data_IF_825986437925
#
_entry.id   IF_825986437925
#
_cell.length_a   1.000
_cell.length_b   1.000
_cell.length_c   1.000
_cell.angle_alpha   90.00
_cell.angle_beta   90.00
_cell.angle_gamma   90.00
#
_symmetry.space_group_name_H-M   'P 1'
#
loop_
_entity.id
_entity.type
_entity.pdbx_description
1 polymer ?
#
# COMPACT_ATOMS: atom_id res chain seq x y z
N UNK A 1 -6.18 6.38 31.33
CA UNK A 1 -6.69 6.78 29.94
C UNK A 1 -6.37 5.48 29.18
N UNK A 2 -7.73 4.88 28.41
CA UNK A 2 -7.68 3.88 27.53
C UNK A 2 -7.19 4.26 26.04
N UNK A 3 -5.46 3.59 25.84
CA UNK A 3 -5.40 4.53 24.65
C UNK A 3 -5.63 3.94 23.62
N UNK A 4 -5.72 4.02 22.25
CA UNK A 4 -6.01 3.28 21.15
C UNK A 4 -5.29 3.32 20.15
N UNK A 5 -4.88 2.61 19.29
CA UNK A 5 -3.78 2.87 18.15
C UNK A 5 -4.71 3.15 17.07
N UNK A 6 -4.08 3.65 16.34
CA UNK A 6 -4.31 4.44 14.99
C UNK A 6 -5.02 3.27 14.09
N UNK A 7 -4.85 1.55 14.38
CA UNK A 7 -5.79 0.98 13.36
C UNK A 7 -7.43 0.65 14.30
N UNK A 8 -7.54 1.36 15.56
CA UNK A 8 -8.67 0.96 16.06
C UNK A 8 -9.29 -0.04 17.24
N UNK A 9 -7.55 -0.29 17.06
CA UNK A 9 -7.58 -1.46 18.41
C UNK A 9 -6.98 -1.04 19.66
N UNK A 10 -7.87 -1.20 21.17
CA UNK A 10 -7.37 -0.79 22.42
C UNK A 10 -6.07 -1.60 22.76
N UNK A 11 -5.22 -0.54 22.99
CA UNK A 11 -3.84 -0.72 23.52
C UNK A 11 -4.28 -1.73 24.94
N UNK A 12 -3.13 -2.26 25.15
CA UNK A 12 -3.15 -2.71 26.70
C UNK A 12 -1.84 -1.59 27.27
N UNK A 13 -2.31 -1.83 28.87
CA UNK A 13 -1.48 -0.59 29.42
C UNK A 13 -0.13 -0.96 29.15
N UNK A 14 1.22 0.23 28.79
CA UNK A 14 2.22 0.22 28.02
C UNK A 14 2.61 -0.97 26.88
N UNK A 15 2.11 -1.08 26.23
CA UNK A 15 2.40 -1.73 25.00
C UNK A 15 3.08 -0.81 24.48
N UNK A 16 4.44 -1.36 23.98
CA UNK A 16 5.77 -0.95 23.21
C UNK A 16 4.69 -1.04 21.51
N UNK A 17 4.15 -1.96 21.83
CA UNK A 17 3.93 -2.21 19.92
C UNK A 17 2.14 -2.35 19.30
N UNK A 18 1.51 -2.31 19.19
CA UNK A 18 0.35 -2.60 18.71
C UNK A 18 -0.06 -4.19 18.69
N UNK A 19 -0.39 -4.79 19.26
CA UNK A 19 -0.41 -6.30 18.87
C UNK A 19 -1.20 -6.97 18.09
N UNK A 20 -2.34 -6.34 17.69
CA UNK A 20 -3.03 -5.92 16.20
C UNK A 20 -2.23 -5.74 15.17
N UNK A 21 -1.88 -4.54 14.82
CA UNK A 21 -1.04 -3.94 13.40
C UNK A 21 0.48 -3.52 13.80
N UNK A 22 1.05 -4.06 14.63
CA UNK A 22 2.75 -3.77 14.67
C UNK A 22 2.77 -2.34 14.92
N UNK A 23 2.19 -1.34 14.55
CA UNK A 23 2.96 -0.50 14.96
C UNK A 23 3.59 0.29 16.71
N UNK A 24 4.51 0.99 16.66
CA UNK A 24 5.14 1.58 18.12
C UNK A 24 4.22 2.65 18.11
N UNK A 25 3.78 2.53 19.93
CA UNK A 25 2.82 3.20 20.48
C UNK A 25 3.76 4.42 21.05
N UNK A 26 5.05 4.47 20.96
CA UNK A 26 5.90 5.45 21.57
C UNK A 26 7.00 5.76 20.45
N UNK A 27 7.56 6.45 20.45
CA UNK A 27 8.84 7.06 20.22
C UNK A 27 10.20 6.62 20.85
N UNK A 28 10.65 5.35 20.17
CA UNK A 28 12.18 5.00 21.40
C UNK A 28 13.18 5.49 21.24
N UNK A 29 13.21 6.70 22.43
CA UNK A 29 14.64 7.05 22.45
C UNK A 29 15.27 6.08 22.89
N UNK A 30 16.84 6.11 22.19
CA UNK A 30 17.41 5.45 22.65
C UNK A 30 18.01 5.81 24.23
N UNK A 31 17.73 5.53 25.07
CA UNK A 31 18.54 6.67 26.70
C UNK A 31 20.07 6.39 26.14
N UNK A 32 20.76 7.53 26.18
CA UNK A 32 22.19 7.21 26.36
C UNK A 32 22.79 7.45 27.53
N UNK A 33 23.77 5.53 27.91
CA UNK A 33 23.91 5.51 28.99
C UNK A 33 24.65 6.76 29.85
N UNK A 34 23.81 7.26 31.40
CA UNK A 34 24.38 7.66 32.26
C UNK A 34 25.04 6.99 33.35
N UNK A 35 25.99 6.67 33.80
CA UNK A 35 26.65 6.53 34.88
C UNK A 35 28.58 6.68 34.64
N UNK A 36 29.23 7.78 34.89
CA UNK A 36 29.63 7.65 36.58
C UNK A 36 30.30 8.68 37.05
N UNK A 37 29.90 9.51 37.54
CA UNK A 37 30.26 10.43 38.74
C UNK A 37 30.44 9.85 40.02
N UNK A 38 31.07 10.45 40.49
CA UNK A 38 31.76 10.40 42.29
C UNK A 38 32.02 9.56 42.93
N UNK A 39 33.46 9.86 43.25
CA UNK A 39 34.02 10.05 44.72
C UNK A 39 34.83 8.85 45.90
N UNK A 40 36.17 8.68 46.09
CA UNK A 40 36.29 7.98 46.76
C UNK A 40 38.12 7.86 47.33
N UNK A 41 38.35 8.35 47.81
CA UNK A 41 40.31 8.17 48.23
C UNK A 41 40.91 6.84 48.93
N UNK A 42 41.83 6.08 48.47
CA UNK A 42 42.82 6.19 49.94
C UNK A 42 44.27 5.43 48.51
N UNK A 43 45.21 6.11 49.15
CA UNK A 43 46.60 5.90 48.97
C UNK A 43 47.58 4.68 48.10
N UNK A 44 48.32 4.76 47.58
CA UNK A 44 49.69 4.39 47.08
C UNK A 44 50.78 4.34 45.98
N UNK A 45 52.35 4.88 46.25
CA UNK A 45 52.82 4.87 45.42
C UNK A 45 53.70 4.64 43.90
N UNK A 46 53.68 4.87 43.24
CA UNK A 46 54.92 4.79 42.61
C UNK A 46 55.28 4.53 41.44
N UNK A 47 56.65 5.19 40.76
CA UNK A 47 56.86 5.44 38.93
C UNK A 47 56.50 5.62 37.81
N UNK A 48 57.10 6.30 37.22
CA UNK A 48 57.27 7.10 35.78
C UNK A 48 57.84 6.04 34.57
N UNK A 49 56.95 5.87 33.77
CA UNK A 49 57.64 5.56 32.27
C UNK A 49 58.26 4.63 32.17
N UNK A 50 58.43 4.05 30.63
CA UNK A 50 58.47 5.03 29.60
C UNK A 50 57.23 3.85 28.62
N UNK A 51 56.72 4.37 27.32
CA UNK A 51 56.18 3.78 26.55
C UNK A 51 56.31 2.76 25.65
N UNK A 52 55.50 1.52 25.50
CA UNK A 52 55.20 0.49 24.58
C UNK A 52 54.50 0.87 23.96
N UNK A 53 54.85 0.83 22.39
CA UNK A 53 53.71 0.77 21.37
C UNK A 53 52.62 -0.80 21.61
N UNK A 54 51.39 -0.31 21.72
CA UNK A 54 50.59 -1.56 21.60
C UNK A 54 49.65 -1.79 19.96
N UNK A 55 50.13 -2.56 19.75
CA UNK A 55 49.10 -3.00 18.51
C UNK A 55 48.02 -2.36 18.47
N UNK A 56 47.55 -1.61 16.75
CA UNK A 56 46.49 -1.62 16.19
C UNK A 56 45.74 -2.23 16.31
N UNK A 57 44.52 -2.21 17.57
CA UNK A 57 43.09 -3.12 17.65
C UNK A 57 42.52 -2.58 16.39
N UNK A 58 42.06 -3.33 15.76
CA UNK A 58 41.09 -3.43 14.48
C UNK A 58 39.83 -3.27 15.32
N UNK A 59 39.52 -1.95 15.34
CA UNK A 59 38.34 -1.96 15.77
C UNK A 59 37.23 -2.98 14.76
N UNK A 60 35.99 -3.25 15.63
CA UNK A 60 35.01 -3.56 15.46
C UNK A 60 34.13 -3.38 14.72
N UNK A 61 34.23 -2.63 13.17
CA UNK A 61 33.09 -2.13 12.41
C UNK A 61 31.66 -2.46 13.34
N UNK A 62 31.07 -1.01 14.09
CA UNK A 62 30.08 -0.98 14.69
C UNK A 62 28.95 -1.62 13.93
N UNK A 63 28.21 -2.43 14.03
CA UNK A 63 26.80 -2.80 13.54
C UNK A 63 25.98 -1.54 13.13
N UNK A 64 26.08 -1.79 11.55
CA UNK A 64 25.06 -1.03 10.74
C UNK A 64 24.27 -0.93 11.51
N UNK A 65 23.29 0.19 12.22
CA UNK A 65 22.36 0.15 12.73
C UNK A 65 21.30 -0.18 11.71
N UNK A 66 20.31 -1.40 12.10
CA UNK A 66 19.72 -1.60 11.62
C UNK A 66 18.58 -0.95 10.89
N UNK A 67 18.84 -0.36 10.15
CA UNK A 67 17.50 0.68 9.20
C UNK A 67 16.11 0.03 9.68
N UNK A 68 15.07 1.36 10.59
CA UNK A 68 13.78 0.81 10.96
C UNK A 68 13.19 -0.46 9.84
N UNK A 69 12.52 -1.56 10.66
CA UNK A 69 12.30 -2.59 9.76
C UNK A 69 11.20 -2.07 8.99
N UNK A 70 11.21 -1.89 7.31
CA UNK A 70 10.35 -1.02 6.33
C UNK A 70 8.70 -1.48 6.64
N UNK A 71 7.94 -0.85 6.73
CA UNK A 71 6.49 -1.32 6.73
C UNK A 71 6.37 -2.43 5.97
N UNK A 72 5.72 -3.55 6.59
CA UNK A 72 5.29 -4.98 6.26
C UNK A 72 4.03 -4.60 5.29
N UNK A 73 4.54 -4.90 4.19
CA UNK A 73 3.09 -4.34 3.33
C UNK A 73 2.84 -6.40 2.47
N UNK A 74 1.91 -6.81 2.95
CA UNK A 74 1.50 -8.13 2.90
C UNK A 74 -0.01 -8.20 3.55
N UNK A 75 -1.09 -8.79 2.37
CA UNK A 75 -1.84 -9.30 2.95
C UNK A 75 -2.58 -9.73 3.89
N UNK A 76 -1.60 -10.24 4.81
CA UNK A 76 -2.03 -10.58 6.77
C UNK A 76 -2.50 -8.99 7.33
N UNK A 77 -1.68 -8.22 6.47
CA UNK A 77 -1.94 -7.03 7.51
C UNK A 77 -3.08 -6.39 7.21
N UNK A 78 -4.09 -6.14 7.99
CA UNK A 78 -5.33 -5.39 7.86
C UNK A 78 -5.38 -4.05 7.86
N UNK A 79 -4.25 -3.34 7.36
CA UNK A 79 -4.30 -2.17 7.07
C UNK A 79 -4.19 -1.72 5.75
N UNK A 80 -2.96 -2.71 5.22
CA UNK A 80 -2.64 -3.08 3.48
C UNK A 80 -3.43 -3.41 3.03
N UNK A 81 -4.82 -4.59 3.05
CA UNK A 81 -5.47 -4.78 2.48
C UNK A 81 -7.15 -3.93 2.53
N UNK A 82 -7.25 -3.24 3.79
CA UNK A 82 -8.46 -2.03 3.84
C UNK A 82 -8.08 -1.11 2.78
N UNK A 83 -6.93 -0.53 3.15
CA UNK A 83 -6.18 0.73 1.89
C UNK A 83 -6.14 0.21 0.71
N UNK A 84 -5.70 -0.93 0.38
CA UNK A 84 -6.15 -1.72 -0.87
C UNK A 84 -7.38 -1.42 -1.65
N UNK A 85 -8.54 -1.99 -0.61
CA UNK A 85 -9.47 -2.19 -0.73
C UNK A 85 -10.44 -1.19 -1.49
N UNK A 86 -9.89 0.03 -0.67
CA UNK A 86 -11.15 1.49 -0.85
C UNK A 86 -10.04 1.81 -2.06
N UNK A 87 -8.93 1.84 -2.30
CA UNK A 87 -8.36 2.33 -3.45
C UNK A 87 -8.47 1.48 -4.92
N UNK A 88 -9.37 0.19 -4.60
CA UNK A 88 -9.83 -0.57 -5.83
C UNK A 88 -11.30 0.46 -5.75
N UNK A 89 -12.26 0.55 -4.59
CA UNK A 89 -13.12 1.39 -4.85
C UNK A 89 -13.31 3.05 -5.30
N UNK A 90 -12.03 3.38 -5.58
CA UNK A 90 -11.77 4.77 -5.50
C UNK A 90 -11.33 4.40 -7.59
N UNK A 91 -10.87 3.37 -7.54
CA UNK A 91 -10.52 2.75 -8.70
C UNK A 91 -12.18 2.95 -10.07
N UNK A 92 -13.01 2.33 -9.49
CA UNK A 92 -14.43 2.13 -10.12
C UNK A 92 -14.99 3.40 -10.42
N UNK A 93 -14.68 4.10 -9.21
CA UNK A 93 -15.71 5.37 -9.20
C UNK A 93 -15.15 6.57 -10.35
N UNK A 94 -13.73 6.63 -9.81
CA UNK A 94 -12.87 7.54 -10.94
C UNK A 94 -12.72 6.48 -12.57
N UNK A 95 -12.77 5.26 -12.77
CA UNK A 95 -13.10 5.11 -14.09
C UNK A 95 -14.58 5.32 -14.56
N UNK A 96 -15.11 5.57 -13.97
CA UNK A 96 -16.83 5.77 -14.47
C UNK A 96 -16.66 7.18 -15.10
N UNK A 97 -16.39 7.84 -13.69
CA UNK A 97 -16.07 9.20 -14.23
C UNK A 97 -15.36 9.80 -15.27
N UNK A 98 -14.04 8.67 -15.25
CA UNK A 98 -13.30 9.53 -16.39
C UNK A 98 -13.57 8.89 -18.51
N UNK A 99 -14.33 7.68 -17.71
CA UNK A 99 -15.19 6.79 -19.24
C UNK A 99 -15.85 8.32 -19.78
N UNK A 100 -16.24 9.29 -19.46
CA UNK A 100 -16.97 10.24 -20.24
C UNK A 100 -15.94 10.58 -21.13
N UNK A 101 -14.57 11.26 -20.69
CA UNK A 101 -13.70 11.39 -21.69
C UNK A 101 -13.04 10.41 -22.13
N UNK A 102 -13.17 9.55 -22.45
CA UNK A 102 -13.27 8.25 -23.72
C UNK A 102 -12.76 6.68 -22.94
N UNK A 103 -12.41 5.73 -23.05
CA UNK A 103 -11.44 4.28 -22.73
C UNK A 103 -10.61 4.58 -22.25
N UNK A 104 -9.23 5.18 -23.32
CA UNK A 104 -8.21 5.22 -23.23
C UNK A 104 -7.71 6.24 -21.73
N UNK A 105 -8.45 6.92 -21.44
CA UNK A 105 -8.74 8.00 -19.66
C UNK A 105 -8.80 7.00 -19.07
N UNK A 106 -9.97 6.57 -19.14
CA UNK A 106 -10.61 5.54 -18.17
C UNK A 106 -9.40 4.35 -17.58
N UNK A 107 -8.77 4.19 -18.73
CA UNK A 107 -7.49 3.15 -18.35
C UNK A 107 -6.36 4.01 -17.46
N UNK A 108 -5.93 5.09 -17.45
CA UNK A 108 -5.39 5.71 -16.65
C UNK A 108 -5.95 5.59 -14.80
N UNK A 109 -7.30 5.31 -14.64
CA UNK A 109 -7.87 4.67 -13.14
C UNK A 109 -6.80 4.13 -12.80
N UNK A 110 -5.96 2.94 -12.85
CA UNK A 110 -5.71 1.97 -12.06
C UNK A 110 -3.92 2.86 -11.62
N UNK A 111 -3.84 3.59 -12.28
CA UNK A 111 -2.34 4.21 -11.67
C UNK A 111 -2.99 5.73 -10.84
N UNK A 112 -3.99 6.14 -10.80
CA UNK A 112 -4.24 7.03 -10.01
C UNK A 112 -4.38 6.00 -8.56
N UNK A 113 -5.11 5.16 -8.75
CA UNK A 113 -5.68 4.73 -7.78
C UNK A 113 -4.53 3.77 -6.80
N UNK A 114 -3.42 3.57 -7.57
CA UNK A 114 -1.94 3.01 -6.99
C UNK A 114 -1.40 4.03 -6.26
N UNK A 115 -1.61 5.20 -6.53
CA UNK A 115 -0.80 6.56 -6.01
C UNK A 115 -1.72 6.92 -4.56
N UNK A 116 -3.03 6.88 -4.84
CA UNK A 116 -4.00 7.27 -3.66
C UNK A 116 -4.15 5.90 -2.68
N UNK A 117 -3.57 4.52 -3.20
CA UNK A 117 -3.19 3.72 -2.15
C UNK A 117 -2.04 4.35 -1.05
N UNK A 118 -1.13 4.76 -1.69
CA UNK A 118 -0.11 5.05 -1.28
C UNK A 118 0.04 5.96 -0.38
N UNK A 119 -0.50 6.99 -0.24
CA UNK A 119 -1.14 8.12 0.09
C UNK A 119 -2.14 7.88 1.38
N UNK A 120 -3.38 7.01 1.15
CA UNK A 120 -4.03 6.58 2.17
C UNK A 120 -3.33 6.05 3.45
N UNK A 121 -2.14 5.01 2.63
CA UNK A 121 -1.73 4.12 3.52
C UNK A 121 -0.20 4.91 4.81
N UNK A 122 0.21 5.74 4.18
CA UNK A 122 1.46 6.50 4.55
C UNK A 122 0.56 7.42 5.83
N UNK A 123 -0.95 8.29 5.14
CA UNK A 123 -1.71 9.05 5.82
C UNK A 123 -2.20 8.42 7.23
N UNK A 124 -2.11 7.21 6.83
CA UNK A 124 -2.76 6.16 8.23
C UNK A 124 -2.13 5.33 9.11
N UNK A 125 -0.86 4.68 8.21
CA UNK A 125 0.31 4.11 9.02
C UNK A 125 1.57 5.28 9.47
N UNK A 126 1.31 6.60 8.89
CA UNK A 126 2.48 7.46 9.75
C UNK A 126 4.09 7.17 9.42
N UNK A 127 3.84 5.88 8.30
CA UNK A 127 5.50 5.61 7.36
C UNK A 127 5.52 6.22 6.29
N UNK A 128 6.83 6.22 6.14
CA UNK A 128 7.39 7.16 4.47
C UNK A 128 7.26 5.58 3.91
N UNK A 129 6.96 5.87 2.35
CA UNK A 129 7.21 4.22 1.38
C UNK A 129 8.55 4.49 0.43
N UNK A 130 9.46 3.67 0.83
CA UNK A 130 10.10 3.31 -0.47
C UNK A 130 9.39 3.36 -1.73
N UNK A 131 10.07 3.85 -2.82
CA UNK A 131 9.77 3.34 -4.57
C UNK A 131 9.07 1.93 -4.72
N UNK A 132 10.17 1.19 -4.09
CA UNK A 132 9.89 -0.29 -4.74
C UNK A 132 8.47 -0.73 -3.36
N UNK A 133 8.39 -0.50 -2.47
CA UNK A 133 7.08 -0.79 -1.40
C UNK A 133 6.07 -0.08 -1.91
N UNK A 134 6.25 1.50 -2.61
CA UNK A 134 4.66 1.66 -3.41
C UNK A 134 4.39 1.02 -4.54
N UNK A 135 5.54 0.18 -5.19
CA UNK A 135 5.08 -0.40 -5.97
C UNK A 135 4.46 -1.76 -5.98
N UNK A 136 4.80 -2.17 -4.57
CA UNK A 136 4.16 -3.37 -3.83
C UNK A 136 3.11 -3.56 -3.75
N UNK A 137 2.54 -2.12 -3.07
CA UNK A 137 0.65 -1.79 -2.18
C UNK A 137 0.60 -1.80 -3.24
N UNK A 138 0.58 -1.07 -4.61
CA UNK A 138 0.39 -0.63 -6.34
C UNK A 138 0.09 -1.80 -6.51
N UNK A 139 0.96 -2.67 -7.02
CA UNK A 139 0.28 -3.90 -7.16
C UNK A 139 -0.69 -4.76 -6.66
N UNK A 140 -0.16 -5.05 -5.32
CA UNK A 140 -1.83 -5.43 -4.41
C UNK A 140 -3.05 -4.88 -4.66
N UNK A 141 -3.16 -3.46 -4.63
CA UNK A 141 -4.26 -2.88 -5.24
C UNK A 141 -4.25 -3.43 -6.38
N UNK A 142 -3.73 -3.48 -7.69
CA UNK A 142 -4.50 -3.95 -9.10
C UNK A 142 -4.57 -5.12 -8.97
N UNK A 143 -4.24 -6.00 -7.78
CA UNK A 143 -4.94 -7.60 -7.50
C UNK A 143 -6.49 -7.57 -7.33
N UNK A 144 -6.33 -6.19 -5.69
CA UNK A 144 -8.07 -5.94 -5.90
C UNK A 144 -8.75 -5.47 -6.45
N UNK A 145 -8.44 -4.42 -7.98
CA UNK A 145 -9.32 -4.16 -8.33
C UNK A 145 -9.46 -5.38 -9.38
N UNK A 146 -8.43 -6.14 -9.63
CA UNK A 146 -8.60 -7.21 -10.91
C UNK A 146 -9.81 -8.12 -10.46
N UNK A 147 -9.38 -8.74 -9.16
CA UNK A 147 -10.82 -8.95 -8.43
C UNK A 147 -11.81 -9.17 -8.36
N UNK A 148 -12.65 -8.00 -8.30
CA UNK A 148 -13.63 -7.12 -8.20
C UNK A 148 -14.25 -6.86 -9.54
N UNK A 149 -13.24 -6.28 -10.81
CA UNK A 149 -13.55 -6.35 -11.90
C UNK A 149 -14.36 -7.88 -12.46
N UNK A 150 -13.42 -8.58 -12.04
CA UNK A 150 -14.05 -9.80 -12.55
C UNK A 150 -15.10 -10.62 -12.11
N UNK A 151 -15.32 -10.24 -10.56
CA UNK A 151 -17.11 -9.82 -10.04
C UNK A 151 -18.12 -9.56 -10.21
N UNK A 152 -17.83 -7.96 -10.25
CA UNK A 152 -18.61 -7.49 -11.37
C UNK A 152 -19.27 -7.74 -12.78
N UNK A 153 -18.15 -7.98 -13.34
CA UNK A 153 -18.02 -8.41 -14.47
C UNK A 153 -18.71 -9.40 -15.05
N UNK A 154 -18.90 -10.76 -13.95
CA UNK A 154 -19.62 -11.77 -13.95
C UNK A 154 -20.69 -11.21 -13.48
N UNK A 155 -21.21 -10.82 -12.79
CA UNK A 155 -22.39 -10.14 -12.27
C UNK A 155 -23.16 -9.46 -13.25
N UNK A 156 -22.51 -8.68 -14.11
CA UNK A 156 -23.23 -8.25 -14.88
C UNK A 156 -23.54 -9.28 -16.42
N UNK A 157 -22.61 -10.06 -16.62
CA UNK A 157 -23.09 -10.86 -17.35
C UNK A 157 -23.96 -12.28 -17.09
N UNK A 158 -23.91 -12.57 -15.77
CA UNK A 158 -25.35 -13.15 -15.70
C UNK A 158 -26.55 -12.06 -15.77
N UNK A 159 -26.33 -11.06 -15.22
CA UNK A 159 -27.71 -9.73 -15.11
C UNK A 159 -28.47 -9.73 -16.79
N UNK A 160 -27.62 -9.72 -17.65
CA UNK A 160 -27.18 -9.54 -18.76
C UNK A 160 -28.26 -10.79 -19.60
N UNK A 161 -28.22 -11.83 -19.14
CA UNK A 161 -29.28 -12.86 -19.47
C UNK A 161 -30.76 -13.12 -19.39
N UNK A 162 -30.67 -11.99 -18.51
CA UNK A 162 -32.37 -11.76 -18.17
C UNK A 162 -32.94 -10.63 -18.90
N UNK A 163 -33.99 -10.59 -19.57
CA UNK A 163 -34.64 -10.05 -20.29
C UNK A 163 -34.96 -8.75 -19.34
N UNK A 164 -35.44 -8.46 -17.70
CA UNK A 164 -35.94 -7.75 -16.87
C UNK A 164 -34.36 -6.63 -16.59
N UNK A 165 -33.42 -7.19 -16.67
CA UNK A 165 -32.27 -6.11 -16.90
C UNK A 165 -32.03 -5.75 -18.02
N UNK A 166 -31.97 -5.79 -18.97
CA UNK A 166 -31.69 -5.75 -20.50
C UNK A 166 -33.20 -4.62 -20.64
N UNK A 167 -34.26 -4.91 -20.58
CA UNK A 167 -35.19 -3.78 -20.49
C UNK A 167 -35.36 -2.52 -20.26
N UNK A 168 -34.67 -3.00 -18.41
CA UNK A 168 -34.36 -1.72 -17.71
C UNK A 168 -32.98 -0.72 -18.06
N UNK A 169 -31.81 -1.38 -18.59
CA UNK A 169 -30.93 -1.00 -19.05
C UNK A 169 -31.22 -0.02 -20.45
N UNK A 170 -32.31 -0.60 -21.49
CA UNK A 170 -32.89 0.34 -22.25
C UNK A 170 -33.54 1.56 -21.99
N UNK A 171 -34.51 1.55 -20.68
CA UNK A 171 -35.02 2.39 -20.14
C UNK A 171 -34.54 3.70 -19.27
N UNK A 172 -33.44 2.87 -18.45
CA UNK A 172 -32.67 4.07 -17.36
C UNK A 172 -31.96 5.18 -18.59
N UNK A 173 -32.00 4.99 -19.66
CA UNK A 173 -31.92 6.29 -20.86
C UNK A 173 -30.70 7.29 -20.85
N UNK A 174 -29.60 7.22 -21.21
CA UNK A 174 -28.94 8.15 -21.56
C UNK A 174 -27.90 7.84 -23.11
N UNK A 175 -28.98 7.92 -23.75
CA UNK A 175 -28.79 8.13 -25.37
C UNK A 175 -27.63 7.59 -25.98
N UNK A 176 -26.15 7.96 -25.42
CA UNK A 176 -25.23 7.83 -26.11
C UNK A 176 -24.32 6.90 -25.29
N UNK A 177 -23.72 6.79 -24.36
CA UNK A 177 -22.75 6.02 -23.40
C UNK A 177 -23.20 4.63 -23.09
N UNK A 178 -24.76 4.40 -22.94
CA UNK A 178 -25.07 3.28 -23.01
C UNK A 178 -25.26 2.27 -24.44
N UNK A 179 -25.82 2.81 -25.52
CA UNK A 179 -25.71 1.85 -26.85
C UNK A 179 -24.30 1.65 -26.97
N UNK A 180 -23.08 1.77 -26.45
CA UNK A 180 -21.93 1.55 -27.01
C UNK A 180 -21.46 -0.10 -25.88
N UNK A 181 -21.95 0.68 -24.61
CA UNK A 181 -22.06 -0.65 -23.86
C UNK A 181 -22.67 -1.67 -24.28
N UNK A 182 -24.07 -1.27 -24.62
CA UNK A 182 -24.48 -2.92 -25.13
C UNK A 182 -23.97 -3.75 -26.44
N UNK A 183 -23.64 -2.55 -27.20
CA UNK A 183 -23.10 -3.37 -28.61
C UNK A 183 -21.78 -4.04 -27.69
N UNK A 184 -20.87 -3.39 -26.74
CA UNK A 184 -19.65 -4.28 -26.18
C UNK A 184 -20.23 -5.72 -25.80
N UNK A 185 -21.62 -5.56 -24.86
CA UNK A 185 -21.61 -6.38 -24.15
C UNK A 185 -21.97 -7.82 -25.05
N UNK A 186 -22.73 -7.29 -26.04
CA UNK A 186 -23.43 -8.68 -27.48
C UNK A 186 -21.96 -8.77 -28.28
N UNK A 187 -20.65 -8.22 -28.41
CA UNK A 187 -19.91 -8.54 -28.68
C UNK A 187 -18.70 -9.67 -27.92
N UNK A 188 -19.49 -9.17 -26.51
CA UNK A 188 -18.44 -10.09 -25.75
C UNK A 188 -19.11 -11.59 -25.49
N UNK A 189 -20.49 -11.90 -25.90
CA UNK A 189 -21.23 -12.61 -25.83
C UNK A 189 -20.93 -13.23 -27.24
N UNK A 190 -20.79 -12.85 -27.64
CA UNK A 190 -20.90 -13.64 -29.33
C UNK A 190 -19.54 -13.93 -29.73
N UNK A 191 -18.45 -13.41 -29.21
CA UNK A 191 -16.86 -14.02 -29.38
C UNK A 191 -16.45 -14.37 -28.17
N UNK A 192 -16.24 -15.55 -27.36
CA UNK A 192 -15.81 -15.95 -26.22
C UNK A 192 -14.37 -16.15 -26.16
N UNK A 193 -13.41 -16.24 -27.66
CA UNK A 193 -12.11 -16.01 -27.47
C UNK A 193 -11.84 -14.42 -27.20
N UNK A 194 -12.01 -13.73 -27.39
CA UNK A 194 -11.57 -11.91 -26.82
C UNK A 194 -11.89 -12.06 -25.64
N UNK A 195 -12.99 -12.68 -24.60
CA UNK A 195 -12.88 -12.87 -23.43
C UNK A 195 -11.57 -13.31 -23.00
N UNK A 196 -11.34 -14.64 -23.38
CA UNK A 196 -9.75 -15.19 -22.53
C UNK A 196 -8.49 -14.33 -23.21
N UNK A 197 -8.61 -13.56 -24.17
CA UNK A 197 -7.52 -12.32 -24.62
C UNK A 197 -8.03 -11.66 -23.41
N UNK A 198 -8.90 -10.69 -23.11
CA UNK A 198 -9.01 -9.58 -22.01
C UNK A 198 -8.80 -9.74 -20.84
N UNK A 199 -9.14 -11.20 -20.34
CA UNK A 199 -8.69 -11.27 -19.13
C UNK A 199 -7.45 -11.22 -18.81
N UNK A 200 -6.00 -12.01 -19.27
CA UNK A 200 -5.09 -11.49 -18.70
C UNK A 200 -4.47 -10.87 -19.25
N UNK A 201 -4.79 -9.37 -20.24
CA UNK A 201 -4.47 -8.14 -20.84
C UNK A 201 -4.77 -7.00 -19.31
N UNK A 202 -6.18 -7.58 -19.08
CA UNK A 202 -7.03 -6.86 -18.12
C UNK A 202 -6.30 -6.96 -16.77
N UNK A 203 -5.64 -8.37 -16.52
CA UNK A 203 -4.86 -8.06 -15.36
C UNK A 203 -3.33 -7.72 -15.26
N UNK A 204 -3.08 -7.69 -16.21
CA UNK A 204 -1.64 -7.00 -16.56
C UNK A 204 -1.73 -5.25 -16.34
N UNK A 205 -2.89 -4.92 -16.99
CA UNK A 205 -3.21 -3.12 -17.32
C UNK A 205 -3.01 -2.99 -15.91
N UNK A 206 -4.13 -3.71 -14.98
CA UNK A 206 -4.10 -3.25 -13.93
C UNK A 206 -3.30 -3.30 -12.82
N UNK A 207 -2.37 -4.51 -12.92
CA UNK A 207 -1.17 -4.55 -11.83
C UNK A 207 -0.50 -4.07 -12.01
N UNK A 208 0.18 -4.10 -13.31
CA UNK A 208 1.42 -3.12 -13.49
C UNK A 208 1.01 -1.44 -13.78
N UNK A 209 -0.18 -0.78 -13.98
CA UNK A 209 -0.57 0.87 -14.14
C UNK A 209 -0.62 1.01 -12.46
N UNK A 210 -1.21 -0.48 -11.53
CA UNK A 210 -1.40 0.13 -10.09
C UNK A 210 0.09 0.03 -9.76
N UNK A 211 0.97 -0.69 -10.05
CA UNK A 211 2.74 -0.32 -9.82
C UNK A 211 3.13 0.84 -10.37
N UNK A 212 3.02 1.19 -10.76
CA UNK A 212 3.69 2.33 -11.51
C UNK A 212 2.73 3.02 -10.81
N UNK A 213 1.94 3.59 -11.06
CA UNK A 213 1.00 4.33 -10.13
C UNK A 213 1.48 4.37 -8.46
N UNK A 214 1.63 3.48 -7.65
CA UNK A 214 2.24 3.25 -6.71
C UNK A 214 3.36 3.89 -6.34
N UNK A 215 4.80 3.51 -6.96
CA UNK A 215 5.47 3.79 -7.13
C UNK A 215 5.70 5.13 -7.48
N UNK A 216 5.14 6.46 -7.88
CA UNK A 216 5.05 7.50 -8.86
C UNK A 216 4.83 8.03 -7.36
N UNK A 217 3.71 7.41 -6.40
CA UNK A 217 2.68 8.05 -5.45
C UNK A 217 3.83 7.87 -4.58
N UNK A 218 4.83 7.02 -3.76
CA UNK A 218 5.83 7.11 -2.76
C UNK A 218 6.71 8.31 -3.02
N UNK A 219 7.30 8.25 -4.19
CA UNK A 219 7.86 9.23 -4.54
C UNK A 219 7.80 10.31 -4.41
N UNK A 220 6.39 11.06 -5.11
CA UNK A 220 6.07 12.37 -4.80
C UNK A 220 5.68 12.68 -3.15
N UNK A 221 5.04 11.46 -2.45
CA UNK A 221 4.54 11.70 -1.47
C UNK A 221 6.53 12.29 -0.20
N UNK A 222 6.90 11.47 -0.74
CA UNK A 222 8.34 11.27 0.02
C UNK A 222 9.42 12.98 -0.13
N UNK A 223 8.68 13.88 -0.82
CA UNK A 223 9.80 14.92 -1.11
C UNK A 223 9.47 16.18 -0.61
N UNK A 224 8.41 15.69 0.72
CA UNK A 224 7.72 16.79 1.57
C UNK A 224 8.41 16.41 2.59
#
# INVERSE_FOLDING_TARGET
MEQHCSCGTRLVDDALFCHKCGKPTREIVPEEDPEQEESGAESGETEAEPATASPIQTEPAAPVAAAPAGPEIHLRNSLTLRVAMLAAGFHFLLGILLSAGGPFLAQMAPLLAGGFACYLFQRRGGFRLTVIEGARLGWLTGIMCFLLTVILFTIVMTAATSESFMTAVRESGGAGMQGDALKALERLQSEPSQVFLLIPYQFLMLTLLGSIGGALGSKLLSRD
#
